data_IF_104394968333
#
_entry.id   IF_104394968333
#
_cell.length_a   1.000
_cell.length_b   1.000
_cell.length_c   1.000
_cell.angle_alpha   90.00
_cell.angle_beta   90.00
_cell.angle_gamma   90.00
#
_symmetry.space_group_name_H-M   'P 1'
#
loop_
_entity.id
_entity.type
_entity.pdbx_description
1 polymer ?
#
# COMPACT_ATOMS: atom_id res chain seq x y z
N UNK A 1 36.76 33.49 -28.25
CA UNK A 1 36.18 32.71 -28.71
C UNK A 1 34.80 32.91 -29.58
N UNK A 2 34.62 33.31 -30.81
CA UNK A 2 33.69 33.45 -31.94
C UNK A 2 32.76 32.54 -32.08
N UNK A 3 31.68 33.01 -32.02
CA UNK A 3 30.54 32.25 -32.64
C UNK A 3 30.16 32.32 -34.01
N UNK A 4 29.96 31.27 -34.63
CA UNK A 4 29.70 31.40 -36.03
C UNK A 4 28.87 32.37 -36.81
N UNK A 5 29.13 32.79 -38.08
CA UNK A 5 27.95 33.63 -38.73
C UNK A 5 26.42 33.31 -39.18
N UNK A 6 25.42 34.48 -39.00
CA UNK A 6 24.34 33.55 -39.57
C UNK A 6 24.17 33.28 -41.12
N UNK A 7 23.71 32.48 -41.96
CA UNK A 7 23.18 32.27 -42.90
C UNK A 7 22.48 32.91 -43.52
N UNK A 8 23.13 33.47 -44.66
CA UNK A 8 22.24 34.35 -45.52
C UNK A 8 20.91 33.48 -46.40
N UNK A 9 19.92 33.83 -46.58
CA UNK A 9 18.83 33.48 -47.62
C UNK A 9 18.75 33.51 -48.71
N UNK A 10 18.86 32.12 -49.72
CA UNK A 10 19.59 32.81 -50.92
C UNK A 10 17.95 33.57 -51.63
N UNK A 11 18.46 34.69 -52.75
CA UNK A 11 17.01 35.29 -53.69
C UNK A 11 16.96 34.40 -54.75
N UNK A 12 15.21 35.05 -54.85
CA UNK A 12 14.66 34.72 -56.02
C UNK A 12 14.95 34.49 -57.42
N UNK A 13 15.05 33.68 -57.84
CA UNK A 13 15.11 33.90 -59.74
C UNK A 13 14.28 35.41 -60.47
N UNK A 14 14.87 35.40 -61.19
CA UNK A 14 14.56 36.58 -62.11
C UNK A 14 13.04 36.16 -63.27
N UNK A 15 12.16 36.41 -63.38
CA UNK A 15 11.19 36.43 -64.72
C UNK A 15 9.91 35.55 -64.32
N UNK A 16 9.23 36.29 -64.25
CA UNK A 16 7.60 35.43 -64.77
C UNK A 16 6.69 36.64 -64.85
N UNK A 17 6.59 37.17 -65.97
CA UNK A 17 5.55 38.08 -66.14
C UNK A 17 4.06 37.82 -65.20
N UNK A 18 3.43 39.08 -64.70
CA UNK A 18 2.21 38.47 -63.97
C UNK A 18 1.24 38.97 -65.39
N UNK A 19 0.78 37.95 -65.34
CA UNK A 19 -0.79 38.16 -66.42
C UNK A 19 -1.81 38.03 -65.41
N UNK A 20 -2.42 39.62 -65.84
CA UNK A 20 -3.43 39.66 -64.86
C UNK A 20 -5.02 39.52 -65.30
N UNK A 21 -4.81 38.52 -64.74
CA UNK A 21 -6.65 38.07 -64.83
C UNK A 21 -7.68 38.51 -64.29
N UNK A 22 -8.48 39.63 -65.11
CA UNK A 22 -9.06 40.67 -64.99
C UNK A 22 -10.44 39.52 -64.33
N UNK A 23 -10.50 39.42 -63.07
CA UNK A 23 -11.81 38.90 -62.82
C UNK A 23 -13.66 39.62 -62.79
N UNK A 24 -14.40 39.45 -63.99
CA UNK A 24 -15.48 39.53 -63.67
C UNK A 24 -15.76 39.41 -62.24
N UNK A 25 -16.83 40.32 -61.34
CA UNK A 25 -17.43 40.16 -60.43
C UNK A 25 -18.91 39.06 -60.76
N UNK A 26 -18.58 37.89 -60.65
CA UNK A 26 -19.91 36.71 -60.38
C UNK A 26 -20.68 37.54 -59.41
N UNK A 27 -22.11 37.94 -59.63
CA UNK A 27 -23.14 38.69 -59.36
C UNK A 27 -23.57 37.61 -57.81
N UNK A 28 -23.27 38.28 -57.00
CA UNK A 28 -23.19 37.56 -55.42
C UNK A 28 -24.84 37.48 -55.21
N UNK A 29 -25.54 36.50 -55.61
CA UNK A 29 -26.63 35.88 -55.00
C UNK A 29 -26.18 35.46 -53.43
N UNK A 30 -26.25 35.70 -52.81
CA UNK A 30 -26.53 35.25 -51.09
C UNK A 30 -27.61 34.86 -50.94
N UNK A 31 -27.30 33.23 -51.03
CA UNK A 31 -27.61 32.28 -50.28
C UNK A 31 -27.63 32.09 -48.93
N UNK A 32 -28.86 32.68 -48.38
CA UNK A 32 -28.70 32.73 -47.27
C UNK A 32 -29.01 31.34 -46.85
N UNK A 33 -28.06 30.37 -46.51
CA UNK A 33 -28.72 29.23 -46.02
C UNK A 33 -29.56 29.53 -45.02
N UNK A 34 -30.29 29.50 -44.97
CA UNK A 34 -31.47 29.06 -43.74
C UNK A 34 -31.49 27.21 -42.97
N UNK A 35 -30.75 27.51 -41.97
CA UNK A 35 -30.25 26.49 -40.97
C UNK A 35 -31.78 26.18 -40.94
N UNK A 36 -32.06 24.53 -41.07
CA UNK A 36 -32.94 24.07 -40.84
C UNK A 36 -33.87 24.35 -39.07
N UNK A 37 -34.77 24.61 -39.03
CA UNK A 37 -35.23 24.83 -37.57
C UNK A 37 -34.81 23.84 -36.58
N UNK A 38 -34.73 24.21 -35.67
CA UNK A 38 -34.35 22.69 -34.62
C UNK A 38 -35.65 21.93 -34.34
N UNK A 39 -35.39 20.55 -34.63
CA UNK A 39 -36.11 19.87 -34.49
C UNK A 39 -36.84 19.62 -33.32
N UNK A 40 -37.42 20.06 -33.41
CA UNK A 40 -38.53 20.15 -31.66
C UNK A 40 -38.69 18.34 -31.63
N UNK A 41 -37.91 18.48 -30.41
CA UNK A 41 -37.90 17.14 -29.33
C UNK A 41 -39.20 17.24 -29.06
N UNK A 42 -40.34 16.01 -29.49
CA UNK A 42 -41.31 15.90 -29.10
C UNK A 42 -41.64 15.16 -27.23
N UNK A 43 -42.49 14.79 -26.78
CA UNK A 43 -42.76 14.75 -24.70
C UNK A 43 -41.83 14.10 -24.92
N UNK A 44 -41.65 12.74 -25.49
CA UNK A 44 -40.73 11.57 -25.09
C UNK A 44 -39.07 11.70 -25.63
N UNK A 45 -38.84 12.78 -26.43
CA UNK A 45 -37.25 12.97 -26.91
C UNK A 45 -37.11 13.53 -25.55
N UNK A 46 -37.91 14.44 -25.09
CA UNK A 46 -37.36 15.45 -23.83
C UNK A 46 -36.97 14.35 -22.54
N UNK A 47 -38.71 13.76 -22.35
CA UNK A 47 -38.02 12.85 -21.49
C UNK A 47 -36.81 11.97 -21.94
N UNK A 48 -36.49 11.31 -22.77
CA UNK A 48 -35.36 10.27 -22.40
C UNK A 48 -33.90 11.69 -22.78
N UNK A 49 -33.98 12.40 -23.18
CA UNK A 49 -32.66 13.56 -23.02
C UNK A 49 -32.22 13.80 -21.30
N UNK A 50 -33.39 14.06 -20.66
CA UNK A 50 -33.31 14.59 -19.29
C UNK A 50 -32.85 13.60 -18.27
N UNK A 51 -33.45 11.97 -18.57
CA UNK A 51 -32.55 11.11 -18.00
C UNK A 51 -31.82 10.56 -18.56
N UNK A 52 -31.02 11.28 -19.75
CA UNK A 52 -29.53 11.25 -20.06
C UNK A 52 -28.77 11.99 -19.40
N UNK A 53 -29.28 13.15 -18.96
CA UNK A 53 -28.78 14.07 -18.73
C UNK A 53 -28.18 14.14 -16.94
N UNK A 54 -29.32 13.30 -16.54
CA UNK A 54 -29.47 13.39 -15.09
C UNK A 54 -28.31 11.78 -14.52
N UNK A 55 -28.40 10.96 -15.51
CA UNK A 55 -27.58 9.54 -15.33
C UNK A 55 -25.84 10.02 -15.75
N UNK A 56 -25.92 11.22 -16.67
CA UNK A 56 -24.33 11.60 -16.73
C UNK A 56 -23.84 12.83 -15.53
N UNK A 57 -24.57 13.21 -15.04
CA UNK A 57 -24.48 14.17 -14.29
C UNK A 57 -24.66 13.00 -12.45
N UNK A 58 -25.43 12.18 -12.88
CA UNK A 58 -24.41 10.94 -11.44
C UNK A 58 -23.38 10.45 -11.67
N UNK A 59 -23.60 10.26 -12.68
CA UNK A 59 -22.11 9.22 -13.29
C UNK A 59 -20.55 10.05 -12.81
N UNK A 60 -21.06 11.35 -13.00
CA UNK A 60 -19.85 12.76 -12.86
C UNK A 60 -19.68 12.99 -11.49
N UNK A 61 -20.51 13.16 -10.54
CA UNK A 61 -20.34 12.52 -9.15
C UNK A 61 -20.43 11.86 -8.66
N UNK A 62 -20.38 10.32 -8.80
CA UNK A 62 -19.82 8.84 -8.78
C UNK A 62 -17.98 8.90 -9.12
N UNK A 63 -17.88 9.45 -10.04
CA UNK A 63 -16.23 9.94 -10.54
C UNK A 63 -15.54 10.57 -9.52
N UNK A 64 -16.14 11.74 -9.24
CA UNK A 64 -15.57 13.27 -8.58
C UNK A 64 -15.27 12.95 -7.39
N UNK A 65 -16.48 11.88 -6.64
CA UNK A 65 -16.41 11.01 -5.28
C UNK A 65 -15.62 10.17 -5.14
N UNK A 66 -15.15 9.27 -6.14
CA UNK A 66 -14.03 7.90 -6.37
C UNK A 66 -12.45 8.90 -6.09
N UNK A 67 -12.53 10.16 -7.32
CA UNK A 67 -11.54 10.63 -7.04
C UNK A 67 -11.08 11.47 -5.71
N UNK A 68 -12.14 11.96 -4.83
CA UNK A 68 -11.68 12.82 -3.46
C UNK A 68 -11.57 11.52 -2.53
N UNK A 69 -12.10 10.61 -2.61
CA UNK A 69 -11.68 9.20 -2.04
C UNK A 69 -10.38 8.58 -1.73
N UNK A 70 -9.60 8.86 -2.98
CA UNK A 70 -8.82 7.94 -3.84
C UNK A 70 -7.07 8.86 -3.49
N UNK A 71 -7.73 10.37 -3.96
CA UNK A 71 -6.72 11.61 -3.95
C UNK A 71 -6.89 12.54 -3.20
N UNK A 72 -7.49 12.65 -2.59
CA UNK A 72 -7.96 13.86 -1.23
C UNK A 72 -7.63 13.20 0.14
N UNK A 73 -7.97 12.29 -0.03
CA UNK A 73 -7.74 11.40 1.45
C UNK A 73 -6.60 10.64 1.82
N UNK A 74 -5.52 10.64 0.83
CA UNK A 74 -4.36 10.15 0.57
C UNK A 74 -3.50 11.56 1.36
N UNK A 75 -3.89 12.74 1.10
CA UNK A 75 -2.73 13.89 0.98
C UNK A 75 -3.27 14.26 2.55
N UNK A 76 -4.51 13.92 3.01
CA UNK A 76 -4.96 14.16 4.61
C UNK A 76 -3.98 13.28 4.94
N UNK A 77 -3.73 12.26 4.93
CA UNK A 77 -3.20 11.37 5.71
C UNK A 77 -2.00 11.10 6.20
N UNK A 78 -1.10 11.60 4.61
CA UNK A 78 0.29 12.10 4.43
C UNK A 78 0.20 13.23 5.54
N UNK A 79 -0.09 13.88 5.70
CA UNK A 79 -0.22 14.99 6.68
C UNK A 79 -0.17 14.40 8.56
N UNK A 80 -0.87 13.99 7.85
CA UNK A 80 -1.29 13.11 9.73
C UNK A 80 0.10 12.19 10.23
N UNK A 81 0.45 11.49 9.07
CA UNK A 81 1.85 10.58 9.26
C UNK A 81 2.52 11.34 9.49
N UNK A 82 2.97 12.57 8.83
CA UNK A 82 3.84 13.19 8.88
C UNK A 82 4.29 13.74 10.48
N UNK A 83 3.10 14.51 11.22
CA UNK A 83 3.09 14.74 12.16
C UNK A 83 3.14 13.81 13.38
N UNK A 84 2.56 12.48 13.26
CA UNK A 84 2.90 11.01 13.58
C UNK A 84 4.49 10.72 13.86
N UNK A 85 4.96 10.45 12.63
CA UNK A 85 6.35 10.44 12.29
C UNK A 85 7.17 11.20 13.62
N UNK A 86 7.11 12.93 13.39
CA UNK A 86 7.98 14.31 14.46
C UNK A 86 7.48 13.62 15.68
N UNK A 87 6.28 13.51 16.12
CA UNK A 87 6.33 13.48 17.51
C UNK A 87 6.67 12.08 18.01
N UNK A 88 6.99 10.84 16.92
CA UNK A 88 7.81 9.63 17.30
C UNK A 88 9.07 9.71 17.73
N UNK A 89 9.53 10.88 16.93
CA UNK A 89 11.05 10.89 17.17
C UNK A 89 11.35 11.79 18.27
N UNK A 90 10.63 13.05 18.29
CA UNK A 90 10.52 13.42 19.67
C UNK A 90 10.40 12.49 21.40
N UNK A 91 9.75 11.87 20.63
CA UNK A 91 9.36 10.87 22.10
C UNK A 91 10.87 10.30 22.00
N UNK A 92 11.08 9.17 21.35
CA UNK A 92 12.31 8.37 20.94
C UNK A 92 13.47 9.49 21.34
N UNK A 93 13.42 10.75 21.26
CA UNK A 93 14.83 11.46 21.60
C UNK A 93 14.58 11.64 23.22
N UNK A 94 13.83 11.22 23.76
CA UNK A 94 13.29 12.25 25.34
C UNK A 94 13.42 11.38 26.30
N UNK A 95 12.86 10.04 26.29
CA UNK A 95 12.80 8.86 26.67
C UNK A 95 13.11 7.65 26.71
N UNK A 96 14.50 6.90 27.31
CA UNK A 96 14.69 5.55 26.50
C UNK A 96 14.16 4.17 27.65
N UNK A 97 12.77 4.52 27.40
CA UNK A 97 11.84 3.85 28.26
C UNK A 97 11.65 1.96 27.42
N UNK A 98 12.22 1.13 28.17
CA UNK A 98 12.72 0.07 27.08
C UNK A 98 11.09 -0.62 27.08
N UNK A 99 9.89 -0.57 27.49
CA UNK A 99 8.67 -0.37 27.52
C UNK A 99 7.98 0.91 27.56
N UNK A 100 7.10 1.50 26.08
CA UNK A 100 6.48 2.30 26.60
C UNK A 100 5.32 2.26 26.55
N UNK A 101 4.30 3.16 27.94
CA UNK A 101 2.71 2.82 28.08
C UNK A 101 2.67 2.90 26.38
N UNK A 102 2.07 1.86 25.74
CA UNK A 102 1.26 2.03 24.92
C UNK A 102 0.05 3.36 25.29
N UNK A 103 -0.39 3.90 24.58
CA UNK A 103 -1.09 5.11 24.38
C UNK A 103 -2.26 4.74 23.02
N UNK A 104 -3.57 4.52 23.44
CA UNK A 104 -4.32 4.77 22.32
C UNK A 104 -4.37 6.16 21.12
N UNK A 105 -4.35 5.79 20.15
CA UNK A 105 -3.97 6.50 18.61
C UNK A 105 -2.56 7.43 18.62
N UNK A 106 -1.98 6.57 19.67
CA UNK A 106 -0.24 7.17 19.41
C UNK A 106 0.61 6.15 18.47
N UNK A 107 1.58 7.06 17.95
CA UNK A 107 2.41 6.15 17.39
C UNK A 107 3.62 5.35 18.33
N UNK A 108 4.24 4.36 18.58
CA UNK A 108 4.87 3.58 18.91
C UNK A 108 5.91 3.09 18.58
N UNK A 109 5.88 2.85 17.12
CA UNK A 109 6.69 1.73 16.05
C UNK A 109 6.71 2.08 15.14
N UNK A 110 7.60 1.77 13.93
CA UNK A 110 7.53 2.13 12.14
C UNK A 110 7.50 0.86 12.17
N UNK A 111 6.56 0.67 10.85
CA UNK A 111 7.14 -0.36 9.82
C UNK A 111 7.72 0.00 8.44
N UNK A 112 8.44 -0.74 8.07
CA UNK A 112 9.27 -0.58 6.53
C UNK A 112 9.25 -2.12 5.83
N UNK A 113 9.11 -1.79 4.62
CA UNK A 113 8.64 -3.13 3.78
C UNK A 113 10.27 -2.74 2.62
N UNK A 114 11.16 -3.33 2.59
CA UNK A 114 12.13 -2.98 1.60
C UNK A 114 11.62 -2.87 -0.05
N UNK A 115 10.66 -4.15 -0.21
CA UNK A 115 10.06 -4.42 -1.70
C UNK A 115 9.31 -3.27 -2.67
N UNK A 116 8.18 -2.49 -1.28
CA UNK A 116 7.65 -2.08 -1.52
C UNK A 116 8.62 0.02 -2.28
N UNK A 117 9.59 -0.29 -1.63
CA UNK A 117 10.30 0.75 -1.92
C UNK A 117 11.35 1.35 -0.71
N UNK A 118 12.62 2.01 -0.73
CA UNK A 118 13.35 2.41 0.27
C UNK A 118 12.58 3.53 0.77
N UNK A 119 12.01 3.84 0.61
CA UNK A 119 11.07 5.10 1.29
C UNK A 119 9.57 4.80 2.02
N UNK A 120 9.51 3.27 1.36
CA UNK A 120 8.04 2.81 1.98
C UNK A 120 8.06 2.83 4.06
N UNK A 121 7.33 3.55 4.70
CA UNK A 121 7.98 3.65 5.71
C UNK A 121 6.19 4.34 6.14
N UNK A 122 5.85 3.63 7.49
CA UNK A 122 4.90 4.29 8.51
C UNK A 122 4.55 4.06 9.64
N UNK A 123 4.20 5.06 10.42
CA UNK A 123 4.34 5.00 11.84
C UNK A 123 3.06 4.24 12.44
N UNK A 124 3.48 3.20 13.08
CA UNK A 124 2.39 2.17 14.06
C UNK A 124 1.71 2.78 15.31
N UNK A 125 0.68 2.59 15.09
CA UNK A 125 -0.62 3.43 15.90
C UNK A 125 -0.92 2.44 17.01
N UNK A 126 -0.67 3.02 18.43
CA UNK A 126 -1.32 2.00 19.09
C UNK A 126 -3.10 1.58 19.03
N UNK A 127 -3.95 0.88 19.09
CA UNK A 127 -5.19 -0.01 18.36
C UNK A 127 -5.73 0.98 16.67
N UNK A 128 -7.05 -0.52 16.66
CA UNK A 128 -7.19 0.00 15.15
C UNK A 128 -9.03 0.88 15.00
N UNK A 129 -8.61 1.95 16.00
CA UNK A 129 -9.82 2.54 15.33
C UNK A 129 -10.14 3.61 13.99
N UNK A 130 -11.01 3.87 13.68
CA UNK A 130 -10.54 4.80 11.96
C UNK A 130 -9.71 5.74 12.67
N UNK A 131 -9.96 6.19 13.93
CA UNK A 131 -8.94 7.78 13.35
C UNK A 131 -7.53 7.18 13.50
N UNK A 132 -7.17 5.99 14.47
CA UNK A 132 -5.91 5.47 14.10
C UNK A 132 -5.73 4.60 13.00
N UNK A 133 -6.31 4.37 12.09
CA UNK A 133 -6.38 3.74 10.99
C UNK A 133 -6.13 4.92 9.87
N UNK A 134 -6.58 6.35 9.80
CA UNK A 134 -6.58 6.77 9.09
C UNK A 134 -4.82 7.55 8.97
N UNK A 135 -4.00 7.72 10.27
CA UNK A 135 -2.57 8.00 10.64
C UNK A 135 -2.36 6.82 9.77
N UNK A 136 -1.65 6.05 10.05
CA UNK A 136 -1.17 4.88 9.66
C UNK A 136 -1.49 3.38 10.24
N UNK A 137 -0.84 2.30 9.93
CA UNK A 137 -0.75 0.75 10.66
C UNK A 137 -1.61 1.14 12.04
N UNK A 138 -2.64 0.29 12.51
CA UNK A 138 -2.33 0.36 14.02
C UNK A 138 -2.44 -1.13 14.55
N UNK A 139 -1.87 -1.44 15.42
CA UNK A 139 -1.58 -2.26 16.25
C UNK A 139 -3.22 -2.63 17.11
N UNK A 140 -3.11 -4.32 16.89
CA UNK A 140 -4.52 -4.80 17.48
C UNK A 140 -4.09 -4.98 19.41
N UNK A 141 -4.62 -4.18 20.10
CA UNK A 141 -4.73 -4.21 21.21
C UNK A 141 -4.54 -5.74 22.02
N UNK A 142 -3.56 -5.73 22.45
CA UNK A 142 -3.45 -7.15 23.62
C UNK A 142 -3.09 -8.28 22.79
N UNK A 143 -2.47 -7.96 21.33
CA UNK A 143 -1.48 -8.79 21.01
C UNK A 143 -0.44 -8.58 20.80
N UNK A 144 0.32 -9.69 21.11
CA UNK A 144 2.10 -9.41 21.47
C UNK A 144 3.04 -7.84 21.39
N UNK A 145 3.68 -7.75 21.46
CA UNK A 145 4.70 -6.66 21.13
C UNK A 145 5.86 -6.86 20.40
N UNK A 146 6.32 -6.23 19.20
CA UNK A 146 7.73 -6.77 18.47
C UNK A 146 8.97 -7.37 18.97
N UNK A 147 8.90 -8.72 18.67
CA UNK A 147 9.88 -9.25 18.80
C UNK A 147 9.25 -10.33 20.27
N UNK A 148 8.25 -10.38 20.75
CA UNK A 148 7.82 -10.93 21.81
C UNK A 148 7.12 -12.28 21.26
N UNK A 149 7.55 -13.13 22.37
CA UNK A 149 6.43 -14.51 21.88
C UNK A 149 5.25 -14.03 21.69
N UNK A 150 4.52 -14.85 20.71
CA UNK A 150 3.09 -14.57 19.81
C UNK A 150 3.12 -13.76 19.00
N UNK A 151 1.65 -13.62 18.45
CA UNK A 151 1.58 -12.71 17.13
C UNK A 151 1.09 -11.15 17.54
N UNK A 152 2.57 -10.37 16.83
CA UNK A 152 2.53 -8.97 16.59
C UNK A 152 1.08 -8.71 15.74
N UNK A 153 0.07 -8.20 15.74
CA UNK A 153 -1.09 -8.37 14.64
C UNK A 153 -1.05 -6.54 14.53
N UNK A 154 -0.82 -5.99 13.11
CA UNK A 154 -1.15 -4.68 12.88
C UNK A 154 -2.58 -4.65 11.98
N UNK A 155 -3.04 -4.09 11.81
CA UNK A 155 -4.15 -3.50 10.39
C UNK A 155 -3.48 -1.97 9.67
N UNK A 156 -4.41 -2.27 8.64
CA UNK A 156 -3.86 -1.22 7.32
C UNK A 156 -4.68 -1.24 6.70
N UNK A 157 -5.34 0.38 6.07
CA UNK A 157 -6.14 0.09 4.65
C UNK A 157 -5.33 0.01 3.49
N UNK A 158 -6.12 -0.51 2.70
CA UNK A 158 -6.22 -1.39 1.30
C UNK A 158 -5.96 -0.07 0.57
N UNK A 159 -7.04 1.17 0.65
CA UNK A 159 -7.35 1.90 -0.69
C UNK A 159 -7.19 2.94 0.08
N UNK A 160 -7.39 4.60 -0.26
CA UNK A 160 -7.33 5.24 0.28
C UNK A 160 -6.55 5.59 2.10
N UNK A 161 -6.90 7.01 2.10
CA UNK A 161 -6.27 7.19 3.43
C UNK A 161 -4.70 6.74 3.97
N UNK A 162 -3.77 6.89 2.61
CA UNK A 162 -2.54 6.48 2.94
C UNK A 162 -2.02 5.16 2.12
N UNK A 163 -3.25 4.42 2.09
CA UNK A 163 -3.75 3.05 1.93
C UNK A 163 -1.96 2.01 2.25
N UNK A 164 -1.74 1.79 3.18
CA UNK A 164 -0.08 1.85 3.67
C UNK A 164 0.07 0.36 3.50
N UNK A 165 -1.31 -0.53 3.06
CA UNK A 165 -1.55 -2.05 3.01
C UNK A 165 -1.84 -1.97 1.83
N UNK A 166 -1.81 -1.54 0.50
CA UNK A 166 -2.39 -1.59 -0.95
C UNK A 166 -1.49 -2.78 -1.32
N UNK A 167 -0.25 -2.84 -1.43
CA UNK A 167 0.18 -3.87 -2.20
C UNK A 167 0.45 -5.30 -1.24
N UNK A 168 0.27 -5.22 -0.21
CA UNK A 168 0.52 -6.84 0.87
C UNK A 168 0.38 -7.90 -0.38
N UNK A 169 -0.71 -8.13 -1.40
CA UNK A 169 -0.52 -9.30 -2.15
C UNK A 169 0.87 -9.17 -3.57
N UNK A 170 2.09 -8.06 -3.47
CA UNK A 170 3.05 -8.06 -4.08
C UNK A 170 3.77 -8.98 -3.23
N UNK A 171 4.10 -9.24 -1.98
CA UNK A 171 4.58 -9.67 -0.67
C UNK A 171 4.61 -11.19 -1.27
N UNK A 172 5.96 -11.52 -1.34
CA UNK A 172 6.37 -13.29 -1.26
C UNK A 172 6.97 -13.93 -0.21
N UNK A 173 7.11 -15.31 -0.37
CA UNK A 173 7.69 -15.81 0.76
C UNK A 173 9.15 -15.55 1.07
N UNK A 174 9.30 -15.51 2.41
CA UNK A 174 11.16 -14.51 2.43
C UNK A 174 11.22 -13.39 2.84
N UNK A 175 9.99 -12.74 1.98
CA UNK A 175 10.42 -11.30 1.96
C UNK A 175 10.44 -10.52 3.33
N UNK A 176 11.37 -9.35 3.56
CA UNK A 176 11.32 -8.93 4.63
C UNK A 176 10.28 -7.57 5.23
N UNK A 177 10.21 -7.66 6.72
CA UNK A 177 9.47 -6.68 6.83
C UNK A 177 9.96 -6.52 8.47
N UNK A 178 10.31 -4.80 8.19
CA UNK A 178 11.58 -4.91 9.20
C UNK A 178 10.32 -3.48 10.41
N UNK A 179 10.01 -3.85 11.50
CA UNK A 179 9.40 -2.75 12.93
C UNK A 179 10.70 -2.44 13.53
N UNK A 180 10.90 -0.95 13.26
CA UNK A 180 11.42 -0.38 14.30
C UNK A 180 11.30 0.63 15.27
N UNK A 181 11.45 0.13 16.62
CA UNK A 181 10.81 0.54 18.04
C UNK A 181 12.44 1.40 18.13
N UNK A 182 12.09 2.15 19.30
CA UNK A 182 13.12 2.94 20.03
C UNK A 182 14.37 2.32 20.17
N UNK A 183 14.69 1.29 20.65
CA UNK A 183 16.16 0.17 20.65
C UNK A 183 16.68 -0.84 19.68
N UNK A 184 15.04 -1.37 18.88
CA UNK A 184 15.79 -2.28 17.76
C UNK A 184 14.55 -2.33 16.71
N UNK A 185 15.47 -2.60 15.58
CA UNK A 185 14.92 -3.39 14.70
C UNK A 185 14.93 -4.52 14.62
N UNK A 186 13.58 -5.19 14.57
CA UNK A 186 12.60 -6.44 14.42
C UNK A 186 12.42 -6.73 12.81
N UNK A 187 13.51 -8.13 12.43
CA UNK A 187 12.91 -8.07 10.55
C UNK A 187 12.19 -9.79 10.71
N UNK A 188 11.28 -9.43 10.49
CA UNK A 188 10.34 -10.37 10.14
C UNK A 188 10.34 -11.35 8.93
N UNK A 189 10.40 -12.22 8.42
CA UNK A 189 9.87 -12.49 6.85
C UNK A 189 8.87 -13.51 6.99
N UNK A 190 8.00 -13.17 5.73
CA UNK A 190 7.22 -13.54 5.06
C UNK A 190 7.10 -15.17 5.32
N UNK A 191 6.05 -15.49 5.71
CA UNK A 191 6.23 -17.19 5.92
C UNK A 191 5.74 -18.05 4.60
N UNK A 192 6.49 -19.32 4.50
CA UNK A 192 5.66 -20.17 3.52
C UNK A 192 4.44 -20.24 2.35
N UNK A 193 4.33 -19.97 1.93
CA UNK A 193 2.59 -19.91 1.36
C UNK A 193 1.93 -21.02 1.52
N UNK A 194 1.07 -21.68 1.76
CA UNK A 194 0.49 -22.77 1.53
C UNK A 194 1.16 -23.97 -0.01
N UNK A 195 0.88 -23.33 -0.97
CA UNK A 195 1.55 -24.16 -1.98
C UNK A 195 2.98 -24.54 -2.15
N UNK A 196 3.87 -23.85 -1.00
CA UNK A 196 5.14 -23.93 -0.81
C UNK A 196 5.58 -24.32 0.50
N UNK A 197 4.86 -25.09 1.48
CA UNK A 197 4.78 -25.86 2.54
C UNK A 197 5.60 -27.32 1.96
N UNK A 198 4.84 -27.79 1.28
CA UNK A 198 5.37 -29.20 1.17
C UNK A 198 6.81 -28.97 -0.20
N UNK A 199 7.67 -30.15 0.27
CA UNK A 199 9.04 -29.75 -0.41
C UNK A 199 9.86 -28.26 0.47
N UNK A 200 8.95 -27.59 1.04
CA UNK A 200 10.23 -26.05 1.42
C UNK A 200 11.80 -26.30 1.87
N UNK A 201 11.93 -26.90 2.20
CA UNK A 201 13.36 -26.64 2.40
C UNK A 201 14.38 -27.21 1.35
N UNK A 202 13.77 -28.46 0.73
CA UNK A 202 14.89 -28.67 -0.62
C UNK A 202 13.98 -27.83 -1.84
N UNK A 203 13.79 -26.94 -1.91
CA UNK A 203 12.92 -25.69 -2.58
C UNK A 203 13.39 -24.35 -2.48
N UNK A 204 12.14 -23.43 -2.15
CA UNK A 204 12.40 -22.37 -2.15
C UNK A 204 12.77 -21.98 -0.76
N UNK A 205 13.02 -22.77 0.41
CA UNK A 205 13.65 -22.49 1.56
C UNK A 205 14.81 -22.86 1.73
N UNK A 206 15.61 -23.34 0.76
CA UNK A 206 16.89 -23.68 0.20
C UNK A 206 17.53 -21.79 0.43
N UNK A 207 16.61 -21.30 -0.82
CA UNK A 207 17.37 -19.60 -1.13
C UNK A 207 18.23 -19.29 0.13
N UNK A 208 19.37 -18.66 -0.18
CA UNK A 208 19.78 -17.60 1.13
C UNK A 208 19.04 -16.56 2.17
N UNK A 209 17.91 -15.77 1.12
CA UNK A 209 17.07 -15.01 1.17
C UNK A 209 16.10 -16.12 2.93
N UNK A 210 15.89 -16.87 2.37
CA UNK A 210 14.29 -17.70 3.12
C UNK A 210 15.41 -18.19 5.01
N UNK A 211 16.68 -17.81 4.45
CA UNK A 211 17.00 -18.26 6.10
C UNK A 211 16.59 -17.80 7.13
N UNK A 212 16.37 -18.67 8.34
CA UNK A 212 15.59 -18.41 9.62
C UNK A 212 14.15 -18.65 9.04
N UNK A 213 13.56 -18.93 7.54
CA UNK A 213 12.41 -19.36 7.45
C UNK A 213 12.57 -20.53 7.55
N UNK A 214 11.02 -21.32 8.22
CA UNK A 214 10.32 -22.46 7.94
C UNK A 214 9.14 -22.61 7.92
N UNK A 215 8.48 -23.99 7.97
CA UNK A 215 7.80 -24.16 7.92
C UNK A 215 6.81 -24.12 9.27
N UNK A 216 5.93 -23.58 9.48
CA UNK A 216 5.67 -23.76 11.35
C UNK A 216 5.18 -25.21 11.45
N UNK A 217 4.84 -25.77 10.20
CA UNK A 217 3.96 -26.98 10.86
C UNK A 217 4.54 -28.21 11.17
N UNK A 218 3.88 -28.96 12.16
CA UNK A 218 4.87 -29.81 12.38
C UNK A 218 4.29 -31.23 11.86
N UNK A 219 5.41 -32.01 10.47
CA UNK A 219 4.76 -32.99 10.20
C UNK A 219 4.79 -34.18 10.87
N UNK A 220 5.04 -34.45 12.48
CA UNK A 220 4.44 -35.57 13.18
C UNK A 220 3.24 -35.45 13.71
N UNK A 221 2.52 -33.89 13.80
CA UNK A 221 1.50 -33.82 14.81
C UNK A 221 0.25 -33.91 13.97
N UNK A 222 -1.20 -34.18 14.22
CA UNK A 222 -2.41 -34.17 13.56
C UNK A 222 -2.67 -32.70 13.16
N UNK A 223 -2.98 -32.18 11.97
CA UNK A 223 -2.87 -31.24 11.38
C UNK A 223 -2.21 -30.33 10.57
N UNK A 224 -0.67 -30.92 11.21
CA UNK A 224 0.25 -30.42 11.56
C UNK A 224 0.39 -29.42 12.48
N UNK A 225 -0.03 -29.70 13.53
CA UNK A 225 0.47 -29.26 14.88
C UNK A 225 -0.39 -27.93 15.19
N UNK A 226 -0.09 -27.10 16.76
CA UNK A 226 -0.15 -25.52 16.75
C UNK A 226 -0.44 -25.07 15.98
N UNK A 227 0.63 -24.59 14.96
CA UNK A 227 0.67 -23.66 14.01
C UNK A 227 0.19 -24.37 12.21
N UNK A 228 -0.17 -25.36 12.52
CA UNK A 228 -0.48 -26.27 11.32
C UNK A 228 -1.51 -25.43 9.83
N UNK A 229 -2.17 -24.28 10.24
CA UNK A 229 -3.02 -23.67 9.42
C UNK A 229 -1.99 -22.27 9.44
N UNK A 230 -0.73 -21.94 9.87
CA UNK A 230 -0.19 -20.48 10.05
C UNK A 230 0.56 -20.93 8.80
N UNK A 231 0.30 -19.58 7.59
CA UNK A 231 0.96 -19.81 6.37
C UNK A 231 1.23 -18.29 6.06
N UNK A 232 1.86 -18.16 5.07
CA UNK A 232 2.57 -16.93 5.03
C UNK A 232 1.54 -15.52 4.17
N UNK A 233 0.45 -16.48 3.26
CA UNK A 233 -0.29 -15.95 3.03
C UNK A 233 -1.61 -16.42 3.33
N UNK A 234 -3.29 -15.82 4.10
CA UNK A 234 -4.63 -16.27 3.41
C UNK A 234 -5.48 -15.29 3.22
N UNK A 235 -6.34 -15.57 2.88
CA UNK A 235 -7.56 -14.48 2.38
C UNK A 235 -8.60 -15.47 3.39
N UNK A 236 -9.46 -14.42 4.36
CA UNK A 236 -10.81 -14.68 5.13
C UNK A 236 -11.73 -13.97 5.20
N UNK A 237 -13.22 -14.53 5.83
CA UNK A 237 -14.08 -14.08 6.17
C UNK A 237 -13.57 -12.85 7.04
N UNK A 238 -14.52 -11.79 7.82
CA UNK A 238 -14.12 -10.48 8.53
C UNK A 238 -14.23 -11.44 9.89
N UNK A 239 -14.98 -12.33 10.07
CA UNK A 239 -15.74 -12.94 10.88
C UNK A 239 -14.34 -14.29 11.62
N UNK A 240 -13.18 -13.81 11.30
CA UNK A 240 -12.15 -15.14 11.25
C UNK A 240 -11.37 -14.29 12.47
N UNK A 241 -11.50 -13.69 13.57
CA UNK A 241 -10.83 -12.74 14.31
C UNK A 241 -9.68 -13.53 15.11
N UNK A 242 -9.73 -14.96 15.34
CA UNK A 242 -8.71 -15.85 15.83
C UNK A 242 -7.55 -15.58 14.89
N UNK A 243 -7.52 -14.83 13.28
CA UNK A 243 -6.46 -14.68 12.89
C UNK A 243 -5.42 -13.76 13.98
N UNK A 244 -5.56 -13.38 14.92
CA UNK A 244 -4.77 -12.13 15.34
C UNK A 244 -4.49 -12.68 16.93
N UNK A 245 -4.67 -14.32 17.27
CA UNK A 245 -4.55 -14.35 18.45
C UNK A 245 -3.15 -14.92 18.22
N UNK A 246 -2.78 -15.16 19.33
CA UNK A 246 -0.98 -15.35 19.63
C UNK A 246 -0.57 -16.55 19.00
N UNK A 247 -1.77 -17.90 18.94
CA UNK A 247 -1.22 -18.96 17.65
C UNK A 247 -2.28 -18.74 16.85
N UNK A 248 -1.97 -18.57 15.54
CA UNK A 248 -3.35 -17.49 14.65
C UNK A 248 -4.26 -19.13 14.68
N UNK A 249 -5.56 -18.57 14.29
CA UNK A 249 -6.35 -19.78 13.99
C UNK A 249 -6.69 -20.59 15.08
N UNK A 250 -5.92 -20.94 15.77
CA UNK A 250 -6.39 -21.56 17.47
C UNK A 250 -6.91 -20.94 18.65
N UNK A 251 -7.37 -21.58 19.68
CA UNK A 251 -7.40 -20.80 20.79
C UNK A 251 -6.78 -20.15 21.57
N UNK A 252 -6.71 -18.71 22.05
CA UNK A 252 -5.43 -17.93 22.69
C UNK A 252 -4.13 -18.84 23.56
N UNK A 253 -5.21 -20.14 24.06
CA UNK A 253 -4.62 -20.80 25.41
C UNK A 253 -3.63 -22.10 25.27
N UNK A 254 -3.64 -21.99 23.56
CA UNK A 254 -3.40 -23.75 23.01
C UNK A 254 -1.85 -24.29 23.30
N UNK A 255 -1.00 -22.64 23.29
CA UNK A 255 0.19 -22.61 24.20
C UNK A 255 0.81 -21.89 24.99
N UNK A 256 1.79 -21.95 25.46
CA UNK A 256 2.25 -21.17 26.80
C UNK A 256 3.14 -20.29 26.18
N UNK A 257 2.79 -18.92 26.87
CA UNK A 257 3.56 -17.72 25.91
C UNK A 257 4.99 -18.14 25.63
N UNK A 258 5.53 -18.37 26.44
CA UNK A 258 6.89 -19.33 26.57
C UNK A 258 7.50 -20.14 24.94
N UNK A 259 6.24 -20.99 24.94
CA UNK A 259 6.12 -21.76 23.54
C UNK A 259 5.83 -21.05 22.64
N UNK A 260 5.34 -19.71 22.24
CA UNK A 260 4.72 -19.51 21.02
C UNK A 260 5.75 -18.74 20.30
N UNK A 261 5.88 -19.09 18.65
CA UNK A 261 6.42 -18.21 17.98
C UNK A 261 6.22 -17.06 17.56
N UNK A 262 7.24 -16.25 17.99
CA UNK A 262 7.24 -14.91 17.60
C UNK A 262 6.80 -14.69 16.55
N UNK A 263 5.49 -13.76 16.06
CA UNK A 263 4.95 -13.97 14.43
C UNK A 263 4.44 -12.15 14.74
N UNK A 264 4.43 -11.94 13.16
CA UNK A 264 3.94 -10.57 12.55
C UNK A 264 2.45 -10.97 12.02
N UNK A 265 1.44 -10.10 11.87
CA UNK A 265 0.36 -10.61 11.14
C UNK A 265 -0.18 -9.23 10.66
N UNK A 266 0.00 -9.24 9.30
CA UNK A 266 -0.52 -7.75 8.59
C UNK A 266 -2.20 -7.91 8.34
N UNK A 267 -3.13 -6.98 8.43
CA UNK A 267 -4.22 -7.26 8.01
C UNK A 267 -4.73 -6.55 7.28
N UNK A 268 -5.40 -6.29 6.13
CA UNK A 268 -6.31 -5.68 4.91
C UNK A 268 -8.03 -5.86 4.38
N UNK A 269 -8.00 -5.17 3.58
CA UNK A 269 -9.54 -5.44 3.09
C UNK A 269 -9.01 -6.45 1.77
N UNK A 270 -9.99 -7.18 1.22
CA UNK A 270 -9.88 -7.99 0.47
C UNK A 270 -11.55 -8.07 -0.85
N UNK A 271 -11.25 -7.99 -2.13
CA UNK A 271 -10.29 -7.62 -2.92
C UNK A 271 -9.88 -5.71 -2.47
N UNK A 272 -9.49 -5.39 -3.09
CA UNK A 272 -9.21 -3.72 -3.38
C UNK A 272 -10.45 -3.27 -3.49
N UNK A 273 -10.82 -1.98 -2.77
CA UNK A 273 -12.43 -2.05 -3.16
C UNK A 273 -13.39 -2.41 -2.71
N UNK A 274 -12.85 -3.56 -1.82
CA UNK A 274 -14.39 -4.75 -1.23
C UNK A 274 -14.09 -4.37 0.47
N UNK A 275 -14.61 -4.87 1.07
CA UNK A 275 -14.39 -5.00 2.53
C UNK A 275 -15.04 -6.51 2.83
N UNK A 276 -15.14 -7.46 1.59
CA UNK A 276 -16.44 -8.66 1.64
C UNK A 276 -15.21 -9.57 3.14
N UNK A 277 -13.79 -9.60 2.48
CA UNK A 277 -12.69 -10.23 2.91
C UNK A 277 -11.49 -9.43 4.01
N UNK A 278 -10.62 -10.50 4.28
CA UNK A 278 -9.21 -9.67 4.53
C UNK A 278 -8.19 -10.60 4.00
N UNK A 279 -7.27 -9.84 3.15
CA UNK A 279 -5.72 -10.37 1.99
C UNK A 279 -4.78 -10.61 4.33
N UNK A 280 -4.21 -11.28 5.06
CA UNK A 280 -3.55 -11.70 6.23
C UNK A 280 -2.01 -12.34 5.07
N UNK A 281 -1.14 -11.60 5.93
CA UNK A 281 0.00 -11.69 5.91
C UNK A 281 0.44 -11.89 7.61
N UNK A 282 1.39 -13.67 7.25
CA UNK A 282 2.24 -14.18 8.08
C UNK A 282 3.86 -14.01 8.26
N UNK A 283 4.36 -13.53 9.01
CA UNK A 283 5.52 -13.18 8.97
C UNK A 283 6.43 -13.59 10.45
N UNK A 284 7.42 -14.17 10.07
CA UNK A 284 8.36 -14.37 11.26
C UNK A 284 9.55 -14.36 11.86
N UNK A 285 9.70 -14.02 13.07
CA UNK A 285 11.06 -13.30 13.65
C UNK A 285 11.82 -13.92 13.05
N UNK A 286 13.08 -13.29 12.00
CA UNK A 286 14.35 -13.93 11.71
C UNK A 286 15.35 -13.48 12.37
N UNK A 287 15.21 -12.08 12.86
CA UNK A 287 16.40 -11.45 13.36
C UNK A 287 16.35 -10.05 14.25
N UNK A 288 16.62 -9.98 15.17
CA UNK A 288 16.37 -8.62 16.17
C UNK A 288 17.76 -7.85 16.05
N UNK A 289 17.62 -6.89 15.64
CA UNK A 289 19.23 -6.12 15.66
C UNK A 289 18.86 -4.70 16.54
N UNK A 290 19.83 -4.59 17.52
CA UNK A 290 19.70 -3.22 18.24
C UNK A 290 20.38 -2.08 18.16
N UNK A 291 19.52 -1.12 17.74
CA UNK A 291 19.78 0.39 17.49
C UNK A 291 21.11 0.77 17.60
N UNK A 292 22.20 0.33 18.71
CA UNK A 292 23.36 0.49 19.04
C UNK A 292 24.39 -0.01 18.48
N UNK A 293 23.95 -0.99 17.25
CA UNK A 293 25.07 -1.53 16.32
C UNK A 293 24.41 -1.36 15.37
N UNK A 294 23.28 -0.51 15.22
CA UNK A 294 23.23 -0.23 13.36
C UNK A 294 21.96 0.99 13.94
N UNK A 295 22.65 2.27 13.80
CA UNK A 295 22.07 3.80 14.60
C UNK A 295 20.75 3.86 13.26
N UNK A 296 20.73 3.95 11.99
CA UNK A 296 19.47 3.87 11.61
C UNK A 296 19.19 2.73 10.52
N UNK A 297 17.63 2.80 9.96
CA UNK A 297 17.03 1.89 9.02
C UNK A 297 18.39 2.45 7.88
N UNK A 298 18.29 3.56 7.00
CA UNK A 298 19.65 3.26 5.98
C UNK A 298 20.55 3.08 6.43
N UNK A 299 21.66 2.64 7.91
CA UNK A 299 22.32 2.08 8.07
C UNK A 299 22.50 0.05 8.43
N UNK A 300 21.07 0.15 8.33
CA UNK A 300 20.34 -1.67 8.40
C UNK A 300 20.59 -2.29 7.36
N UNK A 301 19.97 -1.28 6.46
CA UNK A 301 19.34 -1.95 4.79
C UNK A 301 20.46 -2.25 4.03
N UNK A 302 21.05 -1.76 4.31
CA UNK A 302 22.76 -2.57 3.05
C UNK A 302 23.03 -4.11 3.52
N UNK A 303 22.94 -3.93 4.90
CA UNK A 303 23.35 -4.88 5.71
C UNK A 303 22.79 -6.07 5.48
N UNK A 304 21.39 -6.03 5.35
CA UNK A 304 20.45 -6.84 5.39
C UNK A 304 20.16 -7.04 3.90
N UNK A 305 20.64 -6.42 2.52
CA UNK A 305 20.40 -6.59 1.36
C UNK A 305 21.64 -7.65 1.21
N UNK A 306 22.91 -7.10 1.60
CA UNK A 306 23.83 -8.54 1.62
C UNK A 306 24.01 -9.57 1.69
N UNK A 307 23.35 -9.75 2.85
CA UNK A 307 22.71 -11.22 3.70
C UNK A 307 21.87 -12.02 2.49
N UNK A 308 21.69 -11.73 1.60
CA UNK A 308 21.28 -12.11 0.52
C UNK A 308 21.39 -12.94 -0.50
#
# INVERSE_FOLDING_TARGET
MDGPPPRRRPAPPPGSTEETVMFEPVGGGTATEERPPPRELGKGGVAIRSVGELLITAGLVVLLFMVYEVYVTDLFSAGKQSEASSELDGDWSKDRQLHPDLVDGKAFARIHIPVFGADFNFTIQEGTTEAALEVGPGHYKGTALPGEPGNFAIAGHRVGKGAPFNDLDNLSSCEQIIIETQTDFYIYKVLPYKDEVEGWAAGKGADPKCKNVGTLRDPNAPDGGAYGETNGRRIVFPSKGETVNPVPYKAPEILPKAEQVSLLTLTTCHPKFSAKERLIIHAVLAQQVPKNQVGSYAELLPKISEAR
#
